data_IF_310470913364
#
_entry.id   IF_310470913364
#
_cell.length_a   1.000
_cell.length_b   1.000
_cell.length_c   1.000
_cell.angle_alpha   90.00
_cell.angle_beta   90.00
_cell.angle_gamma   90.00
#
_symmetry.space_group_name_H-M   'P 1'
#
loop_
_entity.id
_entity.type
_entity.pdbx_description
1 polymer ?
#
# COMPACT_ATOMS: atom_id res chain seq x y z
N UNK A 1 15.82 -0.38 -57.96
CA UNK A 1 16.21 1.01 -57.16
C UNK A 1 14.71 0.50 -55.59
N UNK A 2 15.30 -0.34 -55.13
CA UNK A 2 16.00 0.33 -53.63
C UNK A 2 15.14 0.86 -52.60
N UNK A 3 14.66 0.13 -51.69
CA UNK A 3 14.58 0.03 -50.46
C UNK A 3 13.29 0.95 -49.42
N UNK A 4 12.79 0.25 -48.13
CA UNK A 4 13.24 -0.12 -47.23
C UNK A 4 12.68 -1.10 -46.27
N UNK A 5 12.74 -2.21 -45.48
CA UNK A 5 12.45 -2.66 -44.61
C UNK A 5 12.80 -1.74 -43.29
N UNK A 6 12.34 -1.54 -42.35
CA UNK A 6 12.40 -2.02 -40.66
C UNK A 6 11.23 -1.64 -40.11
N UNK A 7 11.17 -1.70 -38.41
CA UNK A 7 10.15 -2.48 -38.36
C UNK A 7 9.70 -2.29 -37.01
N UNK A 8 8.54 -3.01 -36.16
CA UNK A 8 7.98 -3.11 -35.09
C UNK A 8 9.07 -2.25 -33.89
N UNK A 9 8.82 -1.69 -32.88
CA UNK A 9 9.21 -1.17 -31.77
C UNK A 9 7.62 -1.07 -30.56
N UNK A 10 7.92 -1.79 -29.66
CA UNK A 10 7.24 -1.94 -28.72
C UNK A 10 7.28 -0.55 -28.10
N UNK A 11 5.93 -0.22 -28.01
CA UNK A 11 6.07 1.55 -26.77
C UNK A 11 5.95 0.64 -25.35
N UNK A 12 7.07 1.24 -24.53
CA UNK A 12 6.95 0.91 -22.87
C UNK A 12 5.74 1.98 -22.71
N UNK A 13 5.49 1.42 -21.85
CA UNK A 13 4.00 1.87 -20.67
C UNK A 13 4.84 2.74 -19.46
N UNK A 14 4.64 3.54 -19.57
CA UNK A 14 5.61 5.38 -18.58
C UNK A 14 4.55 5.50 -17.80
N UNK A 15 4.28 5.13 -16.19
CA UNK A 15 3.63 5.77 -15.31
C UNK A 15 4.22 6.98 -15.44
N UNK A 16 3.45 8.03 -15.31
CA UNK A 16 3.53 9.65 -15.21
C UNK A 16 3.49 9.42 -13.79
N UNK A 17 4.47 9.78 -12.81
CA UNK A 17 4.57 10.29 -11.84
C UNK A 17 4.36 12.07 -12.21
N UNK A 18 2.72 12.76 -11.64
CA UNK A 18 2.65 14.28 -11.71
C UNK A 18 3.50 14.67 -10.40
N UNK A 19 4.36 15.52 -11.22
CA UNK A 19 5.06 16.83 -10.23
C UNK A 19 4.86 18.16 -10.41
N UNK A 20 4.34 18.64 -9.79
CA UNK A 20 3.55 20.07 -10.03
C UNK A 20 5.39 20.61 -10.13
N UNK A 21 5.64 21.87 -11.06
CA UNK A 21 6.41 22.10 -11.29
C UNK A 21 7.40 23.47 -10.18
N UNK A 22 7.96 23.83 -9.57
CA UNK A 22 9.19 25.53 -9.75
C UNK A 22 10.02 25.20 -10.30
N UNK A 23 10.45 25.91 -10.95
CA UNK A 23 11.50 26.16 -11.37
C UNK A 23 12.80 26.86 -10.91
N UNK A 24 14.50 26.64 -11.18
CA UNK A 24 15.39 26.95 -11.30
C UNK A 24 16.49 26.39 -11.63
N UNK A 25 16.83 26.97 -12.74
CA UNK A 25 18.08 26.21 -13.49
C UNK A 25 19.30 26.34 -12.18
N UNK A 26 20.21 25.44 -12.63
CA UNK A 26 21.64 25.39 -13.11
C UNK A 26 22.62 24.22 -13.38
N UNK A 27 23.36 24.44 -14.97
CA UNK A 27 24.05 23.03 -15.35
C UNK A 27 25.45 22.80 -14.33
N UNK A 28 26.05 22.09 -15.07
CA UNK A 28 27.15 21.49 -15.94
C UNK A 28 27.68 20.07 -15.70
N UNK A 29 28.19 19.33 -16.32
CA UNK A 29 28.83 18.29 -16.57
C UNK A 29 29.18 16.75 -16.38
N UNK A 30 28.82 15.72 -16.82
CA UNK A 30 30.02 14.69 -17.52
C UNK A 30 30.92 13.94 -16.68
N UNK A 31 31.26 12.76 -16.53
CA UNK A 31 32.04 11.88 -16.56
C UNK A 31 31.58 10.05 -16.85
N UNK A 32 32.27 9.67 -17.70
CA UNK A 32 31.87 8.64 -18.56
C UNK A 32 33.23 7.52 -17.64
N UNK A 33 33.16 6.45 -17.48
CA UNK A 33 34.02 5.29 -17.77
C UNK A 33 33.69 3.71 -17.05
N UNK A 34 33.19 3.22 -18.12
CA UNK A 34 33.37 1.16 -17.88
C UNK A 34 34.53 1.15 -19.07
N UNK A 35 35.24 0.02 -19.09
CA UNK A 35 35.01 -1.42 -18.35
C UNK A 35 35.75 -2.54 -17.68
N UNK A 36 35.21 -3.57 -17.39
CA UNK A 36 36.41 -4.36 -17.96
C UNK A 36 36.24 -5.77 -17.29
N UNK A 37 35.90 -6.87 -17.84
CA UNK A 37 35.80 -8.07 -17.46
C UNK A 37 37.17 -9.00 -17.32
N UNK A 38 36.58 -10.32 -16.89
CA UNK A 38 37.57 -11.67 -17.03
C UNK A 38 37.33 -12.86 -16.14
N UNK A 39 36.62 -13.84 -16.51
CA UNK A 39 36.67 -14.96 -16.67
C UNK A 39 37.25 -15.99 -17.30
N UNK A 40 37.94 -17.21 -17.27
CA UNK A 40 38.48 -18.19 -18.15
C UNK A 40 37.26 -19.47 -18.03
N UNK A 41 37.20 -20.22 -18.93
CA UNK A 41 36.64 -20.97 -19.18
C UNK A 41 37.91 -22.11 -19.42
N UNK A 42 38.18 -23.31 -19.11
CA UNK A 42 38.46 -24.50 -19.63
C UNK A 42 37.68 -25.35 -18.94
N UNK A 43 38.33 -26.64 -19.83
CA UNK A 43 36.99 -28.35 -19.63
C UNK A 43 37.73 -28.96 -19.01
N UNK A 44 36.16 -30.34 -18.75
CA UNK A 44 36.29 -31.33 -19.10
C UNK A 44 37.52 -32.71 -19.12
N UNK A 45 37.61 -33.48 -18.93
CA UNK A 45 37.12 -34.85 -19.08
C UNK A 45 37.49 -35.53 -17.67
N UNK A 46 36.77 -36.92 -17.40
CA UNK A 46 36.60 -38.10 -16.77
C UNK A 46 37.58 -39.03 -17.13
N UNK A 47 37.50 -40.13 -16.70
CA UNK A 47 36.59 -40.98 -15.85
C UNK A 47 37.78 -41.84 -14.33
N UNK A 48 36.64 -42.35 -13.98
CA UNK A 48 37.38 -43.96 -13.59
C UNK A 48 36.32 -44.34 -12.54
N UNK A 49 35.37 -45.68 -12.61
CA UNK A 49 34.68 -46.00 -11.65
C UNK A 49 35.33 -46.86 -10.38
N UNK A 50 35.08 -47.28 -9.29
CA UNK A 50 35.52 -48.15 -8.49
C UNK A 50 34.71 -48.41 -7.03
N UNK A 51 33.36 -48.73 -6.80
CA UNK A 51 32.97 -49.40 -5.92
C UNK A 51 33.54 -49.81 -4.95
N UNK A 52 33.38 -49.21 -3.62
CA UNK A 52 33.57 -50.36 -2.30
C UNK A 52 32.74 -49.50 -1.14
N UNK A 53 31.95 -50.32 -0.31
CA UNK A 53 31.56 -50.44 1.12
C UNK A 53 30.95 -49.07 1.04
N UNK A 54 29.46 -49.61 1.86
CA UNK A 54 28.40 -48.46 2.68
C UNK A 54 29.34 -48.66 4.34
N UNK A 55 29.41 -47.44 4.24
CA UNK A 55 29.74 -47.16 6.06
C UNK A 55 28.38 -46.27 5.81
N UNK A 56 27.75 -46.37 6.85
CA UNK A 56 26.57 -45.78 7.42
C UNK A 56 27.14 -44.31 7.69
N UNK A 57 26.85 -43.47 7.61
CA UNK A 57 27.18 -42.43 8.44
C UNK A 57 26.00 -41.60 9.27
N UNK A 58 26.15 -42.01 11.06
CA UNK A 58 24.67 -41.45 11.58
C UNK A 58 24.33 -39.94 10.40
N UNK A 59 23.05 -39.62 9.73
CA UNK A 59 22.41 -38.85 9.25
C UNK A 59 22.54 -37.60 10.04
N UNK A 60 23.24 -36.53 9.51
CA UNK A 60 23.43 -35.57 10.61
C UNK A 60 21.58 -34.71 10.59
N UNK A 61 21.27 -34.56 11.42
CA UNK A 61 20.00 -33.89 11.54
C UNK A 61 20.31 -32.86 10.49
N UNK A 62 19.67 -32.50 9.32
CA UNK A 62 19.76 -30.96 9.47
C UNK A 62 18.92 -30.66 9.93
N UNK A 63 19.09 -29.03 10.31
CA UNK A 63 18.18 -28.05 11.42
C UNK A 63 17.05 -27.95 10.80
N UNK A 64 16.46 -28.55 11.69
CA UNK A 64 14.54 -28.55 11.60
C UNK A 64 14.98 -27.00 12.23
N UNK A 65 14.57 -25.68 10.77
CA UNK A 65 13.90 -24.79 11.52
C UNK A 65 12.63 -25.18 11.81
N UNK A 66 12.27 -24.85 12.93
CA UNK A 66 10.96 -24.80 13.81
C UNK A 66 10.67 -23.16 12.81
N UNK A 67 9.54 -23.45 12.17
CA UNK A 67 9.22 -22.28 11.86
C UNK A 67 8.28 -21.26 13.05
N UNK A 68 8.64 -20.30 13.07
CA UNK A 68 8.04 -19.32 14.02
C UNK A 68 6.89 -18.95 13.79
N UNK A 69 5.54 -19.78 13.96
CA UNK A 69 4.15 -19.91 13.58
C UNK A 69 3.99 -18.64 14.48
N UNK A 70 3.98 -17.57 13.77
CA UNK A 70 2.94 -16.32 14.07
C UNK A 70 1.77 -16.65 14.24
N UNK A 71 0.80 -16.46 15.65
CA UNK A 71 0.15 -16.62 15.99
C UNK A 71 -1.13 -15.76 14.94
N UNK A 72 -2.07 -16.23 14.81
CA UNK A 72 -2.87 -15.68 13.13
C UNK A 72 -3.47 -15.09 13.86
N UNK A 73 -3.76 -13.50 13.63
CA UNK A 73 -4.61 -12.49 14.10
C UNK A 73 -6.35 -13.20 13.89
N UNK A 74 -7.10 -12.91 14.64
CA UNK A 74 -8.51 -13.38 14.93
C UNK A 74 -9.08 -12.57 13.79
N UNK A 75 -10.08 -13.14 12.77
CA UNK A 75 -10.85 -12.78 11.86
C UNK A 75 -11.81 -12.42 12.76
N UNK A 76 -12.94 -10.91 11.60
CA UNK A 76 -13.78 -10.21 12.08
C UNK A 76 -13.40 -9.08 12.55
N UNK A 77 -14.39 -8.16 11.79
CA UNK A 77 -14.18 -6.73 12.16
C UNK A 77 -14.46 -6.27 13.54
N UNK A 78 -13.55 -5.15 14.76
CA UNK A 78 -13.76 -5.17 15.58
C UNK A 78 -13.59 -3.45 15.62
N UNK A 79 -14.27 -2.83 16.50
CA UNK A 79 -14.17 -1.73 16.49
C UNK A 79 -12.62 -1.60 17.70
N UNK A 80 -12.07 -0.49 17.43
CA UNK A 80 -10.77 -0.14 18.11
C UNK A 80 -10.95 1.68 18.43
N UNK A 81 -10.30 1.63 19.95
CA UNK A 81 -9.95 3.01 20.37
C UNK A 81 -8.58 3.75 19.29
N UNK A 82 -8.48 4.90 18.37
CA UNK A 82 -7.68 5.09 17.40
C UNK A 82 -6.39 5.69 18.53
N UNK A 83 -6.23 6.14 19.73
CA UNK A 83 -5.36 6.39 20.59
C UNK A 83 -4.46 5.22 20.81
N UNK A 84 -5.04 3.89 20.85
CA UNK A 84 -4.22 2.63 20.86
C UNK A 84 -3.39 2.25 19.90
N UNK A 85 -3.36 3.20 18.51
CA UNK A 85 -2.51 2.60 17.65
C UNK A 85 -1.35 4.01 17.74
N UNK A 86 -0.17 3.10 17.88
CA UNK A 86 1.34 3.94 17.81
C UNK A 86 1.62 4.74 16.54
N UNK A 87 0.92 4.33 15.63
CA UNK A 87 1.58 4.89 13.90
C UNK A 87 0.57 5.65 13.36
N UNK A 88 0.89 6.26 11.95
CA UNK A 88 -0.13 7.33 11.53
C UNK A 88 -1.23 6.58 10.78
N UNK A 89 -2.54 6.67 11.45
CA UNK A 89 -3.94 6.09 10.85
C UNK A 89 -4.51 7.27 10.08
N UNK A 90 -4.19 8.24 9.52
CA UNK A 90 -4.68 9.17 7.94
C UNK A 90 -3.78 9.77 7.68
N UNK A 91 -3.48 10.53 6.05
CA UNK A 91 -2.84 11.30 5.51
C UNK A 91 -2.81 12.48 6.42
N UNK A 92 -1.51 13.15 6.77
CA UNK A 92 -1.18 14.53 6.72
C UNK A 92 -2.67 15.57 5.69
N UNK A 93 -2.96 16.25 6.35
CA UNK A 93 -3.83 17.47 5.11
C UNK A 93 -3.64 18.59 6.11
N UNK A 94 -3.99 19.73 5.42
CA UNK A 94 -3.79 20.88 6.07
C UNK A 94 -2.78 21.98 6.55
N UNK A 95 -1.30 21.41 5.76
CA UNK A 95 -0.06 21.84 6.45
C UNK A 95 -0.41 21.45 7.75
N UNK A 96 -0.47 19.88 8.12
CA UNK A 96 -0.26 19.65 9.16
C UNK A 96 0.90 18.27 8.92
N UNK A 97 2.04 18.05 9.73
CA UNK A 97 3.00 16.87 9.54
C UNK A 97 2.29 15.40 10.34
N UNK A 98 3.12 14.44 10.04
CA UNK A 98 3.18 13.32 11.40
C UNK A 98 3.60 13.79 12.77
N UNK A 99 3.77 13.18 14.00
CA UNK A 99 3.99 13.63 15.00
C UNK A 99 4.22 12.36 15.15
N UNK A 100 5.67 12.46 16.53
CA UNK A 100 5.90 11.00 17.17
C UNK A 100 7.38 10.64 17.15
N UNK A 101 7.23 9.35 17.26
CA UNK A 101 9.19 8.99 17.28
C UNK A 101 9.35 8.25 15.50
N UNK A 102 10.58 8.77 15.71
CA UNK A 102 11.14 8.44 13.66
C UNK A 102 11.13 6.67 13.92
N UNK A 103 10.69 6.15 12.66
CA UNK A 103 11.02 4.55 12.57
C UNK A 103 12.35 4.44 12.64
N UNK A 104 12.75 3.24 13.23
CA UNK A 104 13.83 2.33 13.31
C UNK A 104 14.38 2.63 11.92
N UNK A 105 15.84 2.21 11.68
CA UNK A 105 16.95 1.83 10.73
C UNK A 105 16.21 0.89 9.92
N UNK A 106 16.03 1.07 8.58
CA UNK A 106 15.67 -0.22 7.51
C UNK A 106 16.46 -1.24 7.18
N UNK A 107 16.10 -2.38 7.45
CA UNK A 107 17.87 -3.84 7.79
C UNK A 107 17.77 -3.82 6.73
N UNK A 108 19.11 -4.45 6.14
CA UNK A 108 18.96 -5.50 4.92
C UNK A 108 17.85 -6.08 3.97
N UNK A 109 18.16 -5.95 2.85
CA UNK A 109 16.60 -6.51 1.72
C UNK A 109 16.25 -7.75 2.26
N UNK A 110 15.50 -8.38 2.65
CA UNK A 110 14.71 -9.68 3.09
C UNK A 110 15.12 -9.84 4.69
N UNK A 111 16.01 -8.64 5.59
CA UNK A 111 15.89 -9.41 6.69
C UNK A 111 14.39 -8.23 7.50
N UNK A 112 13.91 -8.53 8.69
CA UNK A 112 12.73 -8.18 9.14
C UNK A 112 12.93 -6.96 10.04
N UNK A 113 11.92 -6.32 10.05
CA UNK A 113 11.77 -5.14 10.28
C UNK A 113 11.90 -4.89 11.72
N UNK A 114 12.51 -3.73 12.36
CA UNK A 114 12.31 -3.48 13.95
C UNK A 114 10.84 -3.30 14.35
N UNK A 115 10.57 -3.58 15.56
CA UNK A 115 9.24 -2.58 16.08
C UNK A 115 9.38 -1.32 15.93
N UNK A 116 8.30 -0.58 15.19
CA UNK A 116 8.05 0.59 15.10
C UNK A 116 6.79 1.07 13.64
N UNK A 117 6.38 2.30 13.50
CA UNK A 117 6.11 2.09 12.24
C UNK A 117 7.03 2.79 10.97
N UNK A 118 6.41 2.55 9.88
CA UNK A 118 7.08 2.55 8.70
C UNK A 118 6.06 3.62 7.75
N UNK A 119 6.39 4.31 6.41
CA UNK A 119 5.78 4.58 5.43
C UNK A 119 5.48 3.30 4.96
N UNK A 120 4.46 2.89 4.54
CA UNK A 120 4.16 1.80 2.97
C UNK A 120 3.64 2.22 1.95
N UNK A 121 4.20 2.25 0.97
CA UNK A 121 3.78 2.27 -0.50
C UNK A 121 3.25 0.95 -1.91
N UNK A 122 2.07 1.16 -1.66
CA UNK A 122 1.83 -0.39 -2.72
C UNK A 122 0.10 0.06 -3.38
N UNK A 123 -0.05 -0.79 -3.87
CA UNK A 123 -1.18 -0.52 -4.86
C UNK A 123 -1.63 -1.68 -4.66
N UNK A 124 -3.27 -1.59 -4.38
CA UNK A 124 -4.29 -2.79 -4.58
C UNK A 124 -4.26 -4.29 -5.85
N UNK A 125 -3.99 -4.99 -5.67
CA UNK A 125 -3.80 -6.27 -6.60
C UNK A 125 -4.85 -6.45 -7.37
N UNK A 126 -5.03 -6.34 -8.41
CA UNK A 126 -5.92 -7.17 -8.95
C UNK A 126 -6.55 -8.68 -8.62
N UNK A 127 -5.62 -9.11 -8.18
CA UNK A 127 -5.65 -10.49 -8.12
C UNK A 127 -4.94 -10.32 -6.25
N UNK A 128 -6.47 -10.80 -5.36
CA UNK A 128 -6.19 -10.31 -4.18
C UNK A 128 -5.77 -11.60 -3.46
N UNK A 129 -5.35 -12.57 -3.90
CA UNK A 129 -5.08 -14.03 -3.45
C UNK A 129 -3.30 -13.82 -3.56
N UNK A 130 -2.97 -12.73 -4.59
CA UNK A 130 -1.52 -12.88 -4.85
C UNK A 130 -0.32 -12.09 -3.82
N UNK A 131 0.75 -12.52 -3.48
CA UNK A 131 1.47 -11.59 -2.97
C UNK A 131 1.43 -10.02 -3.32
N UNK A 132 1.40 -9.11 -2.62
CA UNK A 132 1.43 -7.86 -3.26
C UNK A 132 2.84 -7.45 -2.49
N UNK A 133 3.62 -6.56 -3.67
CA UNK A 133 4.47 -6.16 -3.33
C UNK A 133 4.30 -4.75 -3.26
N UNK A 134 5.30 -4.57 -2.15
CA UNK A 134 5.29 -2.66 -1.42
C UNK A 134 6.36 -2.46 -1.15
N UNK A 135 6.90 -1.19 -0.66
CA UNK A 135 8.05 -0.06 -0.47
C UNK A 135 7.69 0.27 0.29
N UNK A 136 8.71 -0.47 1.18
CA UNK A 136 9.10 0.39 3.35
C UNK A 136 10.31 1.68 3.35
N UNK A 137 9.26 3.17 3.55
CA UNK A 137 9.97 3.71 3.77
C UNK A 137 10.33 4.13 5.32
N UNK A 138 11.07 5.12 5.71
CA UNK A 138 11.08 5.58 7.29
C UNK A 138 10.16 6.78 7.41
N UNK A 139 9.90 7.12 8.74
CA UNK A 139 9.32 8.66 9.31
C UNK A 139 10.72 8.79 10.10
N UNK A 140 11.39 9.86 9.56
CA UNK A 140 12.46 10.70 10.44
C UNK A 140 11.83 12.12 10.52
N UNK A 141 12.61 12.71 11.09
CA UNK A 141 12.39 14.24 11.84
C UNK A 141 12.28 15.58 10.74
N UNK A 142 11.69 16.08 10.81
CA UNK A 142 11.54 16.86 9.50
C UNK A 142 12.69 17.75 9.68
N UNK A 143 13.39 17.87 10.66
CA UNK A 143 14.64 19.11 10.50
C UNK A 143 15.62 18.20 10.42
N UNK A 144 15.77 17.08 9.95
CA UNK A 144 16.82 16.57 9.65
C UNK A 144 16.50 15.90 7.86
N UNK A 145 15.23 15.66 7.83
CA UNK A 145 15.12 15.47 5.89
C UNK A 145 15.54 17.09 4.66
N UNK A 146 15.13 16.78 3.55
CA UNK A 146 15.25 17.23 2.99
C UNK A 146 13.71 18.28 2.81
N UNK A 147 14.24 18.91 1.84
CA UNK A 147 13.01 20.57 1.83
C UNK A 147 11.80 19.30 1.06
N UNK A 148 10.95 19.68 1.38
CA UNK A 148 9.59 19.00 0.75
C UNK A 148 9.43 18.13 1.22
N UNK A 149 10.20 17.26 1.97
CA UNK A 149 9.60 15.80 2.67
C UNK A 149 8.40 16.19 3.43
N UNK A 150 8.23 17.37 4.10
CA UNK A 150 7.29 17.68 5.15
C UNK A 150 6.30 18.74 4.22
N UNK A 151 5.06 18.70 4.90
CA UNK A 151 3.96 19.41 4.08
C UNK A 151 4.28 20.80 4.29
N UNK A 152 5.02 21.56 5.15
CA UNK A 152 5.12 23.10 5.44
C UNK A 152 6.36 23.37 6.65
N UNK A 153 7.18 24.18 6.90
CA UNK A 153 7.63 25.88 7.12
C UNK A 153 8.85 25.86 7.22
N UNK A 154 9.01 27.27 7.51
CA UNK A 154 10.29 27.68 7.86
C UNK A 154 10.94 26.65 8.73
N UNK A 155 10.35 26.46 9.93
CA UNK A 155 11.08 25.64 10.87
C UNK A 155 9.79 24.67 11.54
N UNK A 156 10.55 23.55 11.86
CA UNK A 156 9.79 22.25 12.19
C UNK A 156 9.73 22.28 14.07
N UNK A 157 8.74 21.97 14.40
CA UNK A 157 8.68 21.12 15.90
C UNK A 157 9.51 19.80 16.12
N UNK A 158 9.93 19.76 17.18
CA UNK A 158 11.23 18.56 17.15
C UNK A 158 10.17 17.33 16.77
N UNK A 159 9.53 16.88 17.20
CA UNK A 159 8.82 15.35 17.10
C UNK A 159 8.00 15.78 15.67
N UNK A 160 7.72 16.74 15.07
CA UNK A 160 7.65 16.58 13.59
C UNK A 160 8.25 15.64 12.66
N UNK A 161 7.11 14.53 12.03
CA UNK A 161 8.16 13.19 10.81
C UNK A 161 7.50 13.90 9.44
N UNK A 162 8.24 13.67 8.67
CA UNK A 162 8.62 13.49 7.56
C UNK A 162 8.49 12.01 6.75
N UNK A 163 8.81 11.72 5.27
CA UNK A 163 8.92 10.47 4.84
C UNK A 163 10.30 10.74 4.78
N UNK A 164 11.51 9.94 5.02
CA UNK A 164 12.84 9.72 4.10
C UNK A 164 12.69 8.65 3.14
N UNK A 165 12.74 9.36 2.08
CA UNK A 165 12.25 9.24 0.25
C UNK A 165 13.75 8.37 0.10
N UNK A 166 15.04 8.67 0.58
CA UNK A 166 16.52 8.33 0.39
C UNK A 166 16.63 7.31 0.18
N UNK A 167 15.79 6.05 1.08
CA UNK A 167 16.02 4.55 0.82
C UNK A 167 14.35 3.97 1.07
N UNK A 168 14.23 3.23 0.25
CA UNK A 168 13.09 2.29 0.40
C UNK A 168 13.75 0.82 0.20
N UNK A 169 12.96 0.11 1.28
CA UNK A 169 13.10 -1.61 1.20
C UNK A 169 11.85 -2.41 0.42
N UNK A 170 11.74 -3.36 -0.37
CA UNK A 170 11.30 -3.77 -0.72
C UNK A 170 10.28 -5.03 0.85
N UNK A 171 9.09 -5.11 0.61
CA UNK A 171 8.36 -5.76 1.39
C UNK A 171 7.12 -6.39 0.74
N UNK A 172 7.02 -7.98 1.27
CA UNK A 172 5.92 -8.70 0.27
C UNK A 172 5.05 -8.86 1.27
N UNK A 173 3.76 -8.69 1.31
CA UNK A 173 2.66 -8.46 1.95
C UNK A 173 1.83 -9.57 1.69
N UNK A 174 1.08 -10.86 2.38
CA UNK A 174 -0.19 -11.38 2.02
C UNK A 174 -1.40 -11.13 2.65
N UNK A 175 -2.48 -10.59 1.89
CA UNK A 175 -4.00 -10.49 2.90
C UNK A 175 -4.11 -11.63 3.22
N UNK A 176 -3.77 -12.36 4.22
CA UNK A 176 -4.46 -13.51 5.17
C UNK A 176 -4.09 -12.95 6.81
N UNK A 177 -4.47 -14.24 7.53
CA UNK A 177 -4.52 -13.92 8.87
C UNK A 177 -3.34 -13.81 9.53
N UNK A 178 -2.03 -13.65 9.13
CA UNK A 178 -0.94 -13.34 9.73
C UNK A 178 -0.78 -11.53 9.62
N UNK A 179 -1.39 -11.18 8.57
CA UNK A 179 -1.57 -9.59 8.62
C UNK A 179 -2.87 -8.87 9.80
N UNK A 180 -2.38 -8.13 10.19
CA UNK A 180 -3.57 -6.92 11.19
C UNK A 180 -3.80 -6.17 10.29
N UNK A 181 -4.81 -5.51 10.05
CA UNK A 181 -5.64 -4.86 9.34
C UNK A 181 -6.18 -3.60 10.23
N UNK A 182 -5.98 -2.39 10.39
CA UNK A 182 -6.48 -1.08 10.74
C UNK A 182 -7.25 -0.55 9.28
N UNK A 183 -8.47 -0.27 9.64
CA UNK A 183 -9.15 0.80 8.86
C UNK A 183 -9.95 1.56 9.79
N UNK A 184 -9.55 3.47 9.19
CA UNK A 184 -10.13 3.94 9.34
C UNK A 184 -10.74 4.42 8.33
N UNK A 185 -12.77 4.43 9.00
CA UNK A 185 -13.80 4.92 8.07
C UNK A 185 -13.85 6.14 8.81
N UNK A 186 -15.63 6.17 8.24
CA UNK A 186 -16.26 7.88 8.58
C UNK A 186 -17.56 7.35 9.13
N UNK A 187 -17.86 7.31 10.40
CA UNK A 187 -18.97 7.47 11.03
C UNK A 187 -19.88 8.66 11.54
N UNK A 188 -19.83 9.68 11.40
CA UNK A 188 -19.73 11.08 11.60
C UNK A 188 -18.90 11.95 12.42
N UNK A 189 -19.12 13.19 12.70
CA UNK A 189 -18.27 14.16 12.91
C UNK A 189 -18.56 14.77 14.92
N UNK A 190 -19.86 13.68 15.02
CA UNK A 190 -20.11 13.48 16.47
C UNK A 190 -19.64 12.53 17.11
N UNK A 191 -18.89 11.22 16.79
CA UNK A 191 -19.22 9.93 17.14
C UNK A 191 -17.65 9.66 17.15
N UNK A 192 -17.32 10.27 18.17
CA UNK A 192 -15.84 9.69 18.36
C UNK A 192 -15.93 8.64 19.02
N UNK A 193 -14.61 8.03 19.22
CA UNK A 193 -13.88 7.60 17.60
C UNK A 193 -14.67 6.14 17.24
N UNK A 194 -15.61 6.25 16.72
CA UNK A 194 -16.71 4.83 16.34
C UNK A 194 -16.21 4.34 14.91
N UNK A 195 -15.42 5.18 14.08
CA UNK A 195 -15.09 4.95 12.67
C UNK A 195 -13.70 3.96 12.49
N UNK A 196 -13.10 3.96 13.55
CA UNK A 196 -11.61 2.72 13.39
C UNK A 196 -11.85 1.32 13.97
N UNK A 197 -11.63 0.42 12.89
CA UNK A 197 -11.77 -1.29 12.97
C UNK A 197 -10.41 -1.51 12.92
N UNK A 198 -10.36 -2.94 13.36
CA UNK A 198 -9.31 -3.96 13.19
C UNK A 198 -9.94 -5.15 12.70
N UNK A 199 -8.94 -5.65 11.73
CA UNK A 199 -9.36 -7.29 11.04
C UNK A 199 -8.07 -7.71 11.19
N UNK A 200 -7.90 -8.33 9.95
CA UNK A 200 -6.79 -9.60 9.63
C UNK A 200 -6.88 -9.27 8.10
N UNK A 201 -5.64 -9.70 7.46
CA UNK A 201 -5.66 -9.51 5.78
C UNK A 201 -6.89 -10.46 4.68
N UNK A 202 -6.83 -11.62 5.60
CA UNK A 202 -8.37 -12.04 4.75
C UNK A 202 -9.58 -11.37 4.73
N UNK A 203 -10.04 -10.53 6.43
CA UNK A 203 -10.89 -9.85 6.31
C UNK A 203 -10.99 -8.57 5.39
N UNK A 204 -9.65 -8.16 4.88
CA UNK A 204 -9.77 -6.87 4.31
C UNK A 204 -9.64 -7.36 2.92
N UNK A 205 -9.28 -8.36 2.41
CA UNK A 205 -9.57 -9.19 0.99
C UNK A 205 -10.99 -9.24 0.74
N UNK A 206 -11.67 -10.14 1.66
CA UNK A 206 -13.29 -10.02 1.49
C UNK A 206 -13.65 -8.47 1.27
N UNK A 207 -13.35 -7.70 2.33
CA UNK A 207 -14.02 -6.52 1.97
C UNK A 207 -13.56 -5.22 0.78
N UNK A 208 -13.06 -5.14 0.16
CA UNK A 208 -11.85 -5.27 -1.14
C UNK A 208 -12.44 -5.68 -2.39
N UNK A 209 -12.75 -7.44 -2.14
CA UNK A 209 -13.46 -8.06 -3.46
C UNK A 209 -15.04 -7.49 -3.65
N UNK A 210 -15.53 -7.77 -2.18
CA UNK A 210 -17.28 -6.78 -1.94
C UNK A 210 -16.83 -5.25 -2.89
N UNK A 211 -16.29 -4.36 -1.92
CA UNK A 211 -16.29 -3.26 -2.58
C UNK A 211 -16.61 -2.66 -4.32
N UNK A 212 -15.24 -3.58 -4.49
CA UNK A 212 -15.10 -3.77 -6.26
C UNK A 212 -16.00 -4.20 -7.02
N UNK A 213 -17.06 -4.86 -6.81
CA UNK A 213 -17.82 -5.76 -7.47
C UNK A 213 -19.08 -4.81 -7.26
N UNK A 214 -19.54 -4.63 -5.95
CA UNK A 214 -20.21 -3.82 -5.61
C UNK A 214 -20.29 -2.11 -6.24
N UNK A 215 -18.90 -1.70 -6.25
CA UNK A 215 -19.18 -0.19 -7.46
C UNK A 215 -19.15 -0.48 -8.55
N UNK A 216 -18.50 -1.59 -8.75
CA UNK A 216 -18.87 -2.13 -10.86
C UNK A 216 -20.37 -1.85 -11.00
N UNK A 217 -20.76 -2.32 -10.27
CA UNK A 217 -22.30 -2.84 -10.44
C UNK A 217 -23.61 -1.59 -10.10
N UNK A 218 -23.13 -0.94 -8.86
CA UNK A 218 -23.67 0.27 -8.17
C UNK A 218 -23.47 1.67 -9.50
N UNK A 219 -22.27 1.77 -9.78
CA UNK A 219 -21.48 3.29 -10.05
C UNK A 219 -21.01 2.78 -11.25
N UNK A 220 -19.99 2.24 -11.81
CA UNK A 220 -19.60 1.97 -13.03
C UNK A 220 -20.54 1.49 -14.34
N UNK A 221 -21.26 0.13 -14.08
CA UNK A 221 -22.25 -0.28 -14.57
C UNK A 221 -23.06 0.66 -15.51
N UNK A 222 -23.97 1.25 -14.52
CA UNK A 222 -25.26 2.86 -14.63
C UNK A 222 -24.34 3.58 -15.47
N UNK A 223 -23.19 4.13 -15.02
CA UNK A 223 -22.58 5.27 -16.12
C UNK A 223 -22.10 4.60 -17.47
N UNK A 224 -21.62 3.29 -17.64
CA UNK A 224 -21.54 2.85 -19.01
C UNK A 224 -22.44 2.50 -19.50
N UNK A 225 -24.03 2.61 -18.99
CA UNK A 225 -25.21 2.17 -19.21
C UNK A 225 -25.87 3.48 -20.22
N UNK A 226 -24.95 4.75 -19.60
CA UNK A 226 -25.61 6.09 -19.84
C UNK A 226 -26.15 7.07 -19.00
N UNK A 227 -26.40 6.64 -18.20
CA UNK A 227 -26.47 7.49 -16.42
C UNK A 227 -25.27 8.59 -16.40
N UNK A 228 -25.75 9.52 -15.43
CA UNK A 228 -24.77 10.61 -14.67
C UNK A 228 -24.53 10.45 -13.69
N UNK A 229 -23.15 10.86 -13.18
CA UNK A 229 -22.76 10.69 -12.26
C UNK A 229 -23.73 11.16 -11.02
N UNK A 230 -24.39 12.58 -10.95
CA UNK A 230 -25.02 12.64 -10.48
C UNK A 230 -26.34 12.18 -10.20
N UNK A 231 -27.42 11.75 -11.40
CA UNK A 231 -27.84 11.18 -11.35
C UNK A 231 -27.76 9.30 -10.30
N UNK A 232 -26.59 8.30 -10.76
CA UNK A 232 -26.44 7.68 -9.32
C UNK A 232 -26.59 7.97 -8.51
N UNK A 233 -25.68 8.85 -7.96
CA UNK A 233 -25.57 9.44 -6.82
C UNK A 233 -26.88 9.57 -6.01
N UNK A 234 -27.81 10.33 -6.88
CA UNK A 234 -29.29 11.01 -6.28
C UNK A 234 -29.83 9.35 -6.03
N UNK A 235 -29.70 8.58 -6.84
CA UNK A 235 -30.30 7.22 -6.91
C UNK A 235 -30.14 6.77 -5.63
N UNK A 236 -28.86 6.43 -5.44
CA UNK A 236 -28.18 5.79 -4.53
C UNK A 236 -28.80 6.54 -3.14
N UNK A 237 -28.35 7.77 -3.19
CA UNK A 237 -28.89 8.46 -1.52
C UNK A 237 -30.80 7.93 -1.51
N UNK A 238 -31.77 8.35 -2.75
CA UNK A 238 -32.65 8.31 -2.27
C UNK A 238 -32.94 6.42 -2.02
N UNK A 239 -32.62 5.88 -2.57
CA UNK A 239 -32.73 4.26 -2.44
C UNK A 239 -31.49 3.36 -2.73
N UNK A 240 -30.77 2.79 -1.20
CA UNK A 240 -29.61 2.61 -0.93
C UNK A 240 -29.44 0.71 -1.81
N UNK A 241 -28.09 0.59 -2.50
CA UNK A 241 -28.20 -0.55 -2.95
C UNK A 241 -26.83 -1.12 -2.87
N UNK A 242 -26.51 -2.24 -3.10
CA UNK A 242 -25.03 -2.94 -3.06
C UNK A 242 -24.51 -2.22 -1.42
N UNK A 243 -24.79 -1.87 -0.68
CA UNK A 243 -23.72 -1.40 0.52
C UNK A 243 -23.80 -0.11 0.82
N UNK A 244 -23.87 0.81 -0.66
CA UNK A 244 -23.87 2.40 -0.71
C UNK A 244 -25.40 2.99 -0.41
N UNK A 245 -24.95 3.72 0.18
CA UNK A 245 -26.29 4.86 0.45
C UNK A 245 -25.91 6.56 0.69
N UNK A 246 -26.79 6.92 1.54
CA UNK A 246 -26.29 8.46 2.18
C UNK A 246 -24.96 8.61 2.78
N UNK A 247 -24.16 9.07 2.95
CA UNK A 247 -23.11 9.25 4.36
C UNK A 247 -23.91 9.82 5.22
N UNK A 248 -22.91 9.66 6.32
CA UNK A 248 -23.82 9.76 7.90
C UNK A 248 -23.62 11.33 8.29
N UNK A 249 -23.34 11.61 7.19
CA UNK A 249 -23.29 13.89 7.31
C UNK A 249 -23.49 14.45 5.67
N UNK A 250 -24.15 15.39 5.70
CA UNK A 250 -24.56 15.50 3.97
C UNK A 250 -23.28 15.98 3.31
N UNK A 251 -22.53 16.90 4.09
CA UNK A 251 -21.09 17.32 4.07
C UNK A 251 -20.09 16.65 3.59
N UNK A 252 -19.97 15.79 3.94
CA UNK A 252 -18.77 14.65 4.15
C UNK A 252 -17.87 14.01 3.19
N UNK A 253 -19.26 13.89 2.03
CA UNK A 253 -18.95 12.87 1.16
C UNK A 253 -20.11 12.99 -0.26
N UNK A 254 -20.34 12.42 -1.33
CA UNK A 254 -21.15 11.54 -1.97
C UNK A 254 -21.67 10.39 -1.94
N UNK A 255 -21.35 9.20 -0.91
CA UNK A 255 -21.60 8.25 -0.77
C UNK A 255 -20.86 7.92 0.89
N UNK A 256 -21.61 6.80 1.33
CA UNK A 256 -21.49 5.62 2.09
C UNK A 256 -21.34 4.08 1.83
N UNK A 257 -20.50 3.45 2.42
CA UNK A 257 -20.43 1.76 1.77
C UNK A 257 -20.24 1.60 2.66
N UNK A 258 -21.02 0.29 3.05
CA UNK A 258 -21.14 -0.86 4.38
C UNK A 258 -20.47 -2.26 3.85
N UNK A 259 -20.16 -3.10 4.48
CA UNK A 259 -20.36 -4.48 4.26
C UNK A 259 -20.38 -5.09 5.53
N UNK A 260 -20.91 -6.10 5.54
CA UNK A 260 -20.90 -6.81 7.03
C UNK A 260 -20.14 -6.12 8.28
N UNK A 261 -19.70 -6.29 9.13
CA UNK A 261 -19.14 -5.84 10.38
C UNK A 261 -18.12 -4.80 9.92
N UNK A 262 -17.66 -4.61 8.91
CA UNK A 262 -16.20 -3.32 8.22
C UNK A 262 -16.81 -1.83 8.93
N UNK A 263 -15.59 -1.11 8.81
CA UNK A 263 -15.99 0.24 9.56
C UNK A 263 -16.73 0.81 7.85
N UNK A 264 -17.72 1.69 8.13
CA UNK A 264 -18.33 2.74 6.94
C UNK A 264 -17.16 3.27 6.19
N UNK A 265 -17.11 2.73 5.15
CA UNK A 265 -15.79 3.08 4.15
C UNK A 265 -16.32 5.00 3.07
N UNK A 266 -16.11 6.05 3.57
CA UNK A 266 -16.55 7.17 2.69
C UNK A 266 -16.02 7.57 1.52
N UNK A 267 -16.87 7.47 0.72
CA UNK A 267 -16.76 8.02 -0.91
C UNK A 267 -16.85 9.72 -0.88
N UNK A 268 -15.78 10.48 -0.54
CA UNK A 268 -16.10 11.98 -1.08
C UNK A 268 -15.84 12.58 -2.31
N UNK A 269 -15.47 11.23 -3.08
CA UNK A 269 -15.81 11.33 -4.78
C UNK A 269 -15.71 9.81 -5.30
N UNK A 270 -16.26 9.65 -6.64
CA UNK A 270 -16.78 8.39 -7.61
C UNK A 270 -15.03 8.37 -7.51
N UNK A 271 -14.40 7.61 -7.40
CA UNK A 271 -12.83 7.30 -8.30
C UNK A 271 -12.98 6.95 -10.04
N UNK A 272 -12.36 7.50 -10.66
CA UNK A 272 -12.11 6.88 -12.17
C UNK A 272 -13.60 7.69 -12.64
N UNK A 273 -14.28 8.49 -12.15
CA UNK A 273 -15.81 8.91 -12.88
C UNK A 273 -14.99 10.38 -13.25
N UNK A 274 -14.43 10.94 -13.28
CA UNK A 274 -13.82 11.98 -13.62
C UNK A 274 -12.54 12.28 -14.79
N UNK A 275 -11.60 11.45 -14.30
CA UNK A 275 -10.89 11.49 -15.18
C UNK A 275 -10.36 10.18 -15.97
N UNK A 276 -11.03 8.88 -15.87
CA UNK A 276 -11.37 7.90 -16.84
C UNK A 276 -11.70 6.72 -15.92
N UNK A 277 -12.83 6.09 -16.82
CA UNK A 277 -13.22 4.88 -15.92
C UNK A 277 -12.23 3.72 -16.25
N UNK A 278 -11.24 3.60 -17.35
CA UNK A 278 -10.47 2.27 -17.18
C UNK A 278 -9.34 2.22 -15.94
N UNK A 279 -9.71 0.43 -15.52
CA UNK A 279 -9.15 -0.18 -15.01
C UNK A 279 -9.42 0.51 -13.17
N UNK A 280 -10.37 1.18 -13.13
CA UNK A 280 -10.69 2.08 -11.76
C UNK A 280 -11.64 0.73 -10.94
N UNK A 281 -11.37 1.15 -9.74
CA UNK A 281 -12.21 -0.15 -9.09
C UNK A 281 -12.46 0.89 -7.69
N UNK A 282 -13.61 0.50 -6.81
CA UNK A 282 -14.03 0.92 -5.71
C UNK A 282 -13.11 1.15 -4.28
N UNK A 283 -12.24 0.30 -4.41
CA UNK A 283 -11.08 0.02 -3.38
C UNK A 283 -9.88 1.26 -3.61
N UNK A 284 -10.20 1.98 -4.40
CA UNK A 284 -9.33 3.41 -4.88
C UNK A 284 -9.62 4.14 -3.78
N UNK A 285 -10.81 4.33 -3.19
CA UNK A 285 -10.60 5.19 -1.87
C UNK A 285 -9.78 4.74 -0.71
N UNK A 286 -9.49 3.90 -0.28
CA UNK A 286 -8.84 2.91 0.66
C UNK A 286 -7.17 3.49 0.39
N UNK A 287 -7.00 4.46 1.39
CA UNK A 287 -5.35 5.22 1.23
C UNK A 287 -5.07 4.22 1.97
N UNK A 288 -3.66 3.93 1.56
CA UNK A 288 -2.68 3.06 2.53
C UNK A 288 -1.53 3.98 2.78
N UNK A 289 -1.85 3.81 4.38
CA UNK A 289 -1.05 4.86 5.24
C UNK A 289 0.57 4.77 5.68
N UNK A 290 0.80 3.16 6.71
CA UNK A 290 1.70 3.13 7.11
C UNK A 290 1.57 2.23 7.58
N UNK A 291 2.61 1.38 7.70
CA UNK A 291 2.66 0.05 8.53
C UNK A 291 3.44 -0.02 9.86
N UNK A 292 2.81 -0.48 10.90
CA UNK A 292 3.44 -0.17 12.33
C UNK A 292 3.59 -2.11 12.32
N UNK A 293 4.81 -2.28 13.05
CA UNK A 293 5.65 -3.31 14.00
C UNK A 293 5.96 -3.60 15.18
N UNK A 294 5.18 -4.82 15.30
CA UNK A 294 5.65 -4.67 17.11
C UNK A 294 4.90 -6.07 17.28
N UNK A 295 6.09 -6.60 18.02
CA UNK A 295 6.89 -7.84 18.32
C UNK A 295 6.78 -9.11 17.12
N UNK A 296 7.51 -8.32 15.48
CA UNK A 296 7.26 -9.47 14.64
C UNK A 296 5.75 -9.04 14.10
N UNK A 297 4.99 -8.76 14.44
CA UNK A 297 3.09 -8.32 14.04
C UNK A 297 3.28 -7.33 12.64
N UNK A 298 2.81 -7.86 11.30
CA UNK A 298 2.62 -6.19 10.79
C UNK A 298 1.61 -5.77 10.96
N UNK A 299 1.03 -4.74 11.26
CA UNK A 299 0.06 -4.03 11.35
C UNK A 299 0.26 -2.86 9.79
N UNK A 300 -1.00 -2.99 8.95
CA UNK A 300 -1.25 -2.01 8.22
C UNK A 300 -2.02 -1.08 8.12
N UNK A 301 -1.84 -0.34 8.29
CA UNK A 301 -2.92 1.00 8.32
C UNK A 301 -3.41 1.62 7.30
N UNK A 302 -4.63 1.68 6.78
CA UNK A 302 -5.82 2.29 5.79
C UNK A 302 -6.81 3.73 6.33
N UNK A 303 -7.07 4.13 5.51
CA UNK A 303 -8.07 5.34 5.64
C UNK A 303 -8.82 4.96 4.52
N UNK A 304 -10.55 5.51 4.54
CA UNK A 304 -11.67 6.03 3.80
C UNK A 304 -12.45 6.40 4.86
N UNK A 305 -11.56 7.46 5.37
CA UNK A 305 -12.83 8.13 6.23
C UNK A 305 -12.79 9.87 5.34
N UNK A 306 -12.71 10.71 5.92
CA UNK A 306 -13.42 12.45 5.74
C UNK A 306 -11.62 12.92 5.64
N UNK A 307 -11.27 13.78 4.60
CA UNK A 307 -10.17 14.51 4.51
C UNK A 307 -10.42 16.06 4.24
N UNK A 308 -10.30 16.60 5.37
CA UNK A 308 -10.74 18.41 5.73
C UNK A 308 -9.07 18.84 5.99
#
# INVERSE_FOLDING_TARGET
MNARHTPRLAGLLMVAVLAAACSSEKSVSEGTAVPADSSTTTSVESPTTTSPAETTVPATAAPTTAATTVPGVPGGWTLIDPATIQAPLAYPCCASNWYGVPSPALPAAGQPLADGAYRIVMEWPADLTQPITATVYRFDQCSVLPDGACEQSDSYFPDELGIDTSMGIPLTITLDASLRVVVGGFTGFTDAPTGFAVGNGADMAELLTALNADYQAAVLDPIAGGASKDDVIASLNATPAYGFGPPAEEFAGVLSYTHGDAPPLLFQYLPGVDDSFEGTTGSAILGIISLEVSGGVLSLQTYAGFYS
#
